data_IF_956182559045
#
_entry.id   IF_956182559045
#
_cell.length_a   1.000
_cell.length_b   1.000
_cell.length_c   1.000
_cell.angle_alpha   90.00
_cell.angle_beta   90.00
_cell.angle_gamma   90.00
#
_symmetry.space_group_name_H-M   'P 1'
#
loop_
_entity.id
_entity.type
_entity.pdbx_description
1 polymer ?
#
# COMPACT_ATOMS: atom_id res chain seq x y z
N UNK A 1 29.48 -23.70 -8.06
CA UNK A 1 29.40 -22.50 -7.86
C UNK A 1 29.10 -22.02 -8.87
N UNK A 2 28.07 -20.88 -9.32
CA UNK A 2 27.48 -20.26 -10.54
C UNK A 2 28.30 -19.11 -10.23
N UNK A 3 29.39 -18.88 -11.01
CA UNK A 3 30.05 -17.22 -11.58
C UNK A 3 29.00 -16.54 -12.07
N UNK A 4 28.83 -15.30 -11.83
CA UNK A 4 28.22 -14.11 -12.37
C UNK A 4 26.31 -14.41 -12.72
N UNK A 5 26.05 -15.17 -11.64
CA UNK A 5 24.28 -15.16 -12.20
C UNK A 5 23.53 -13.87 -11.50
N UNK A 6 23.01 -12.97 -13.07
CA UNK A 6 22.57 -11.77 -12.52
C UNK A 6 21.17 -11.66 -12.68
N UNK A 7 20.04 -11.81 -11.66
CA UNK A 7 18.81 -12.20 -11.76
C UNK A 7 18.12 -10.65 -11.02
N UNK A 8 17.32 -10.70 -12.00
CA UNK A 8 16.47 -9.22 -11.34
C UNK A 8 15.26 -9.78 -11.45
N UNK A 9 14.45 -9.98 -9.98
CA UNK A 9 13.54 -10.68 -9.33
C UNK A 9 12.00 -9.64 -10.14
N UNK A 10 11.23 -10.34 -10.50
CA UNK A 10 9.76 -9.52 -10.38
C UNK A 10 8.79 -9.59 -8.89
N UNK A 11 7.74 -8.65 -8.98
CA UNK A 11 6.83 -8.61 -7.59
C UNK A 11 6.72 -10.07 -7.24
N UNK A 12 6.70 -10.46 -6.20
CA UNK A 12 6.34 -11.23 -5.54
C UNK A 12 4.77 -11.78 -6.04
N UNK A 13 3.82 -10.88 -6.03
CA UNK A 13 2.62 -11.55 -6.64
C UNK A 13 2.35 -10.12 -7.75
N UNK A 14 1.40 -10.55 -9.00
CA UNK A 14 0.73 -9.82 -9.66
C UNK A 14 -0.80 -10.37 -9.97
N UNK A 15 -1.74 -9.81 -9.94
CA UNK A 15 -2.95 -10.13 -10.52
C UNK A 15 -3.81 -9.23 -11.37
N UNK A 16 -4.60 -9.98 -12.36
CA UNK A 16 -4.91 -9.50 -13.73
C UNK A 16 -6.01 -10.08 -13.83
N UNK A 17 -6.85 -9.62 -13.86
CA UNK A 17 -8.49 -10.06 -13.72
C UNK A 17 -9.87 -9.04 -13.32
N UNK A 18 -10.91 -9.46 -13.87
CA UNK A 18 -12.10 -8.53 -13.38
C UNK A 18 -12.68 -9.06 -11.97
N UNK A 19 -12.67 -7.77 -11.45
CA UNK A 19 -13.10 -8.01 -9.69
C UNK A 19 -11.41 -8.38 -8.95
N UNK A 20 -10.41 -8.16 -9.50
CA UNK A 20 -9.45 -8.06 -8.37
C UNK A 20 -9.11 -7.41 -7.23
N UNK A 21 -9.84 -6.00 -7.47
CA UNK A 21 -9.46 -4.91 -6.49
C UNK A 21 -10.27 -5.42 -5.19
N UNK A 22 -11.20 -6.65 -5.27
CA UNK A 22 -12.02 -6.86 -4.03
C UNK A 22 -10.77 -7.88 -3.02
N UNK A 23 -9.87 -8.51 -3.71
CA UNK A 23 -8.75 -9.27 -3.49
C UNK A 23 -7.90 -8.64 -2.81
N UNK A 24 -7.54 -7.64 -2.40
CA UNK A 24 -6.84 -6.73 -2.19
C UNK A 24 -6.51 -7.06 -0.46
N UNK A 25 -7.91 -7.10 -0.25
CA UNK A 25 -7.99 -7.53 1.74
C UNK A 25 -7.42 -8.34 1.74
N UNK A 26 -7.50 -9.89 1.16
CA UNK A 26 -7.29 -10.98 1.47
C UNK A 26 -5.60 -10.87 1.51
N UNK A 27 -5.17 -10.38 0.18
CA UNK A 27 -3.71 -10.59 0.28
C UNK A 27 -2.98 -9.80 1.41
N UNK A 28 -3.41 -8.69 1.85
CA UNK A 28 -2.86 -7.64 3.09
C UNK A 28 -2.86 -8.76 4.27
N UNK A 29 -4.09 -9.48 4.09
CA UNK A 29 -4.22 -10.34 5.79
C UNK A 29 -3.20 -11.86 5.41
N UNK A 30 -3.13 -12.36 3.93
CA UNK A 30 -1.99 -13.14 4.15
C UNK A 30 -0.73 -13.18 4.30
N UNK A 31 -0.35 -11.94 4.51
CA UNK A 31 0.97 -11.34 4.60
C UNK A 31 0.91 -10.73 6.08
N UNK A 32 0.24 -11.00 7.09
CA UNK A 32 -0.28 -10.90 8.00
C UNK A 32 -0.38 -8.76 8.52
N UNK A 33 -0.82 -8.16 7.52
CA UNK A 33 -0.73 -6.43 7.50
C UNK A 33 -2.51 -6.60 8.79
N UNK A 34 -2.18 -5.93 9.01
CA UNK A 34 -3.22 -5.08 10.51
C UNK A 34 -3.55 -3.68 10.23
N UNK A 35 -2.58 -3.26 9.84
CA UNK A 35 -2.49 -1.91 10.10
C UNK A 35 -1.92 -0.87 8.81
N UNK A 36 -2.91 -0.75 8.01
CA UNK A 36 -2.24 -0.18 6.85
C UNK A 36 -2.52 1.56 6.04
N UNK A 37 -0.71 2.55 5.69
CA UNK A 37 -1.24 3.68 5.15
C UNK A 37 -1.62 3.65 3.64
N UNK A 38 -2.40 4.07 3.25
CA UNK A 38 -2.83 4.23 2.30
C UNK A 38 -2.56 6.04 1.55
N UNK A 39 -1.42 5.56 0.94
CA UNK A 39 -1.05 7.14 0.18
C UNK A 39 -1.32 7.06 -1.30
N UNK A 40 -2.56 8.42 -1.59
CA UNK A 40 -3.20 8.76 -2.17
C UNK A 40 -2.81 10.28 -2.75
N UNK A 41 -3.15 10.22 -4.30
CA UNK A 41 -3.86 11.75 -4.91
C UNK A 41 -4.68 12.49 -3.91
N UNK A 42 -4.81 13.15 -4.71
CA UNK A 42 -6.17 14.34 -5.02
C UNK A 42 -7.49 13.96 -6.14
N UNK A 43 -7.37 14.29 -6.65
CA UNK A 43 -8.60 13.83 -7.95
C UNK A 43 -8.58 12.41 -8.69
N UNK A 44 -7.03 11.55 -8.71
CA UNK A 44 -6.97 9.87 -8.65
C UNK A 44 -7.76 9.27 -7.74
N UNK A 45 -7.79 10.15 -6.15
CA UNK A 45 -8.25 9.40 -5.22
C UNK A 45 -9.85 9.50 -4.86
N UNK A 46 -10.38 10.31 -5.27
CA UNK A 46 -12.00 11.22 -5.22
C UNK A 46 -12.50 9.70 -6.20
N UNK A 47 -12.23 9.49 -7.51
CA UNK A 47 -12.51 8.66 -8.84
C UNK A 47 -12.16 7.09 -8.51
N UNK A 48 -11.44 7.15 -7.41
CA UNK A 48 -11.29 5.80 -7.29
C UNK A 48 -12.00 4.91 -6.13
N UNK A 49 -12.18 5.67 -5.01
CA UNK A 49 -12.53 5.60 -3.88
C UNK A 49 -13.78 4.61 -3.99
N UNK A 50 -14.55 5.34 -4.65
CA UNK A 50 -16.22 4.03 -4.59
C UNK A 50 -16.00 2.95 -5.23
N UNK A 51 -14.50 2.22 -5.83
CA UNK A 51 -13.95 1.20 -6.18
C UNK A 51 -13.37 0.65 -5.06
N UNK A 52 -12.61 1.25 -4.33
CA UNK A 52 -11.59 0.46 -3.69
C UNK A 52 -12.81 -0.35 -2.45
N UNK A 53 -13.27 -1.46 -2.57
CA UNK A 53 -14.27 -1.74 -1.90
C UNK A 53 -13.61 -2.30 -0.68
N UNK A 54 -12.03 -3.10 -0.73
CA UNK A 54 -11.21 -3.28 -0.05
C UNK A 54 -10.88 -2.49 1.49
N UNK A 55 -11.41 -1.19 1.20
CA UNK A 55 -11.10 -0.29 2.89
C UNK A 55 -12.21 -0.72 3.19
N UNK A 56 -13.26 -1.10 3.16
CA UNK A 56 -14.41 -1.64 4.18
C UNK A 56 -14.06 -3.03 5.12
N UNK A 57 -12.86 -3.14 4.84
CA UNK A 57 -12.69 -4.64 5.79
C UNK A 57 -12.03 -4.08 6.96
N UNK A 58 -12.83 -4.33 8.22
CA UNK A 58 -13.13 -3.79 9.48
C UNK A 58 -11.79 -4.42 10.42
N UNK A 59 -11.28 -5.66 9.65
CA UNK A 59 -9.97 -6.40 10.72
C UNK A 59 -9.33 -5.57 10.11
N UNK A 60 -8.74 -4.71 9.21
CA UNK A 60 -7.32 -3.71 8.97
C UNK A 60 -7.93 -2.83 9.16
N UNK A 61 -6.90 -1.89 9.87
CA UNK A 61 -7.29 -0.24 10.14
C UNK A 61 -6.36 0.15 9.30
N UNK A 62 -7.26 1.12 8.64
CA UNK A 62 -6.63 1.71 7.21
C UNK A 62 -6.15 3.07 7.89
N UNK A 63 -4.95 3.71 7.57
CA UNK A 63 -4.94 5.27 7.14
C UNK A 63 -4.66 5.57 6.33
N UNK A 64 -5.11 7.37 6.06
CA UNK A 64 -5.30 7.82 5.17
C UNK A 64 -3.94 8.82 4.87
N UNK A 65 -3.11 8.81 3.82
CA UNK A 65 -2.32 10.08 3.53
C UNK A 65 -2.43 10.43 1.96
N UNK A 66 -2.71 12.08 1.94
CA UNK A 66 -2.54 12.70 0.45
C UNK A 66 -0.72 13.20 0.64
N UNK A 67 -0.81 12.69 -0.76
CA UNK A 67 0.67 12.74 -1.34
C UNK A 67 0.76 13.75 -2.00
N UNK A 68 2.09 14.61 -1.75
CA UNK A 68 2.14 15.95 -2.34
C UNK A 68 2.01 15.71 -3.97
N UNK A 69 2.88 15.23 -4.42
CA UNK A 69 2.71 14.83 -5.70
C UNK A 69 4.53 14.73 -6.30
N UNK A 70 5.22 14.91 -5.14
CA UNK A 70 6.93 15.44 -5.42
C UNK A 70 7.50 13.91 -5.01
N UNK A 71 7.87 13.14 -5.93
CA UNK A 71 9.09 12.28 -5.28
C UNK A 71 10.44 12.73 -5.00
N UNK A 72 10.27 13.03 -3.41
CA UNK A 72 11.53 13.64 -2.92
C UNK A 72 11.75 12.95 -1.62
N UNK A 73 12.78 13.06 -1.34
CA UNK A 73 13.55 12.76 0.05
C UNK A 73 12.67 13.30 1.30
N UNK A 74 12.61 14.65 1.39
CA UNK A 74 11.44 15.18 2.00
C UNK A 74 10.27 14.69 2.35
N UNK A 75 9.58 13.84 1.18
CA UNK A 75 8.26 13.12 1.26
C UNK A 75 8.41 12.32 1.92
N UNK A 76 9.65 11.69 1.49
CA UNK A 76 9.84 9.95 2.18
C UNK A 76 9.90 10.03 3.20
N UNK A 77 10.74 11.33 4.07
CA UNK A 77 10.83 11.34 5.49
C UNK A 77 9.43 11.49 6.36
N UNK A 78 8.40 12.50 5.24
CA UNK A 78 7.55 12.92 6.33
C UNK A 78 6.94 11.79 6.10
N UNK A 79 6.64 10.70 5.03
CA UNK A 79 5.90 9.34 5.09
C UNK A 79 6.28 8.11 6.49
N UNK A 80 7.28 8.15 6.36
CA UNK A 80 8.50 7.52 7.72
C UNK A 80 7.95 8.13 9.24
N UNK A 81 7.70 9.31 9.06
CA UNK A 81 7.48 9.47 10.31
C UNK A 81 5.94 9.77 10.70
N UNK A 82 5.49 9.64 9.63
CA UNK A 82 3.37 9.30 9.85
C UNK A 82 3.67 7.87 10.34
N UNK A 83 4.33 7.18 9.65
CA UNK A 83 4.00 5.43 10.01
C UNK A 83 4.89 5.13 11.28
N UNK A 84 6.01 5.87 11.61
CA UNK A 84 6.49 5.76 13.71
C UNK A 84 5.53 6.18 14.27
N UNK A 85 4.91 7.38 14.33
CA UNK A 85 3.83 7.91 14.86
C UNK A 85 2.68 6.99 15.30
N UNK A 86 2.17 6.12 13.97
CA UNK A 86 1.26 5.27 13.72
C UNK A 86 1.83 4.12 14.95
N UNK A 87 3.20 3.57 14.84
CA UNK A 87 3.23 2.39 15.39
C UNK A 87 3.29 2.77 17.13
N UNK A 88 3.65 4.03 17.47
CA UNK A 88 3.58 4.35 18.84
C UNK A 88 1.96 4.09 19.53
N UNK A 89 0.81 4.24 19.06
CA UNK A 89 -0.20 4.45 19.38
C UNK A 89 -0.48 2.66 19.85
N UNK A 90 0.21 2.29 20.48
CA UNK A 90 -0.08 0.96 20.88
C UNK A 90 -0.33 0.84 22.42
#
# INVERSE_FOLDING_TARGET
>A
MVNGLKVKTGPQFYLYEEGGISKVSDLLKSYGAKRVLVTHGTVSWEKALPKLVFLNDETIQFFYHRYSGECSYAEARRIATIIKKMKSIS
#
